data_IF_165409596292
#
_entry.id   IF_165409596292
#
_cell.length_a   1.000
_cell.length_b   1.000
_cell.length_c   1.000
_cell.angle_alpha   90.00
_cell.angle_beta   90.00
_cell.angle_gamma   90.00
#
_symmetry.space_group_name_H-M   'P 1'
#
loop_
_entity.id
_entity.type
_entity.pdbx_description
1 polymer ?
#
# COMPACT_ATOMS: atom_id res chain seq x y z
N UNK A 1 -57.58 8.23 -29.65
CA UNK A 1 -56.53 9.00 -29.70
C UNK A 1 -55.11 8.89 -28.83
N UNK A 2 -55.45 7.40 -27.91
CA UNK A 2 -54.60 7.57 -26.73
C UNK A 2 -53.88 6.35 -26.99
N UNK A 3 -53.85 5.38 -28.19
CA UNK A 3 -53.09 4.36 -28.08
C UNK A 3 -52.11 4.23 -28.60
N UNK A 4 -51.84 5.25 -29.86
CA UNK A 4 -50.44 5.42 -30.94
C UNK A 4 -49.61 6.27 -30.44
N UNK A 5 -49.65 6.71 -28.76
CA UNK A 5 -48.34 7.59 -28.34
C UNK A 5 -47.55 6.88 -27.29
N UNK A 6 -47.63 5.27 -27.13
CA UNK A 6 -47.05 4.78 -26.10
C UNK A 6 -45.86 4.01 -27.14
N UNK A 7 -45.90 3.91 -28.48
CA UNK A 7 -45.44 3.21 -29.49
C UNK A 7 -44.06 3.78 -29.23
N UNK A 8 -43.82 5.12 -29.73
CA UNK A 8 -42.49 5.60 -29.99
C UNK A 8 -41.83 6.39 -28.82
N UNK A 9 -42.16 6.00 -27.54
CA UNK A 9 -41.17 5.64 -26.21
C UNK A 9 -40.54 4.85 -25.78
N UNK A 10 -40.49 3.79 -26.79
CA UNK A 10 -40.16 2.34 -26.09
C UNK A 10 -38.31 1.81 -26.94
N UNK A 11 -37.66 2.90 -27.69
CA UNK A 11 -37.01 2.71 -28.41
C UNK A 11 -35.89 3.59 -27.73
N UNK A 12 -35.89 3.96 -26.79
CA UNK A 12 -34.40 4.96 -26.36
C UNK A 12 -33.88 4.40 -25.52
N UNK A 13 -34.04 3.48 -24.67
CA UNK A 13 -33.44 2.36 -23.66
C UNK A 13 -32.15 1.69 -24.00
N UNK A 14 -31.39 2.47 -25.16
CA UNK A 14 -30.10 2.00 -25.74
C UNK A 14 -29.36 1.88 -24.13
N UNK A 15 -28.86 0.05 -23.48
CA UNK A 15 -28.82 0.01 -22.71
C UNK A 15 -27.55 0.14 -22.82
N UNK A 16 -26.29 1.38 -22.84
CA UNK A 16 -24.92 1.29 -22.88
C UNK A 16 -24.19 0.11 -21.87
N UNK A 17 -24.44 -0.70 -22.10
CA UNK A 17 -23.53 -1.67 -21.02
C UNK A 17 -22.35 -1.72 -21.68
N UNK A 18 -21.10 -1.42 -20.90
CA UNK A 18 -20.23 -0.52 -21.17
C UNK A 18 -19.61 -2.09 -20.66
N UNK A 19 -19.09 -2.67 -21.44
CA UNK A 19 -18.46 -3.98 -21.60
C UNK A 19 -17.09 -3.64 -20.66
N UNK A 20 -16.91 -3.54 -19.19
CA UNK A 20 -15.78 -3.19 -18.59
C UNK A 20 -15.42 -4.98 -18.92
N UNK A 21 -13.93 -4.99 -19.91
CA UNK A 21 -13.60 -6.26 -20.10
C UNK A 21 -12.28 -6.23 -19.11
N UNK A 22 -12.90 -6.99 -17.97
CA UNK A 22 -12.12 -7.07 -16.53
C UNK A 22 -11.75 -8.44 -16.12
N UNK A 23 -10.37 -8.52 -17.04
CA UNK A 23 -9.78 -10.08 -16.60
C UNK A 23 -9.21 -10.05 -15.21
N UNK A 24 -9.44 -11.10 -14.41
CA UNK A 24 -8.90 -11.03 -13.25
C UNK A 24 -7.29 -12.14 -13.16
N UNK A 25 -6.28 -11.13 -12.44
CA UNK A 25 -4.97 -11.67 -12.29
C UNK A 25 -5.39 -13.05 -10.88
N UNK A 26 -5.01 -13.92 -10.70
CA UNK A 26 -4.70 -14.73 -9.98
C UNK A 26 -3.57 -15.45 -9.69
N UNK A 27 -2.85 -15.62 -8.38
CA UNK A 27 -1.81 -16.25 -8.36
C UNK A 27 -0.98 -16.33 -7.17
N UNK A 28 -0.12 -17.03 -6.40
CA UNK A 28 0.72 -17.06 -5.40
C UNK A 28 2.07 -16.31 -6.03
N UNK A 29 2.63 -15.83 -5.26
CA UNK A 29 4.41 -15.69 -5.10
C UNK A 29 4.66 -16.22 -4.34
N UNK A 30 5.71 -17.47 -4.41
CA UNK A 30 6.53 -18.48 -3.70
C UNK A 30 7.70 -18.11 -3.78
N UNK A 31 8.37 -18.45 -2.75
CA UNK A 31 10.19 -18.22 -2.63
C UNK A 31 10.12 -19.72 -3.10
N UNK A 32 11.40 -20.17 -3.66
CA UNK A 32 11.74 -21.09 -4.21
C UNK A 32 13.24 -21.51 -3.60
N UNK A 33 13.09 -21.85 -2.41
CA UNK A 33 14.53 -22.07 -1.44
C UNK A 33 13.99 -21.88 0.00
N UNK A 34 15.39 -22.43 0.84
CA UNK A 34 14.81 -22.10 2.35
C UNK A 34 14.98 -20.68 2.54
N UNK A 35 14.05 -20.43 3.22
CA UNK A 35 13.96 -19.11 3.48
C UNK A 35 14.84 -18.35 4.81
N UNK A 36 15.64 -17.52 5.29
CA UNK A 36 16.38 -17.21 6.43
C UNK A 36 15.81 -16.98 7.36
N UNK A 37 16.57 -17.29 8.68
CA UNK A 37 15.90 -17.50 9.48
C UNK A 37 15.29 -16.02 9.88
N UNK A 38 14.05 -15.58 10.78
CA UNK A 38 13.71 -14.24 10.70
C UNK A 38 14.79 -13.49 12.10
N UNK A 39 15.04 -12.03 11.40
CA UNK A 39 15.78 -11.38 12.80
C UNK A 39 15.15 -10.52 13.62
N UNK A 40 15.29 -11.25 14.73
CA UNK A 40 14.74 -10.42 15.78
C UNK A 40 15.13 -9.11 16.01
N UNK A 41 14.66 -8.04 16.09
CA UNK A 41 15.00 -6.43 16.00
C UNK A 41 14.97 -5.89 17.47
N UNK A 42 15.89 -5.19 17.58
CA UNK A 42 16.60 -4.77 19.13
C UNK A 42 15.42 -3.13 19.33
N UNK A 43 14.72 -3.22 19.84
CA UNK A 43 13.85 -1.96 20.25
C UNK A 43 14.00 -1.77 21.90
N UNK A 44 15.26 -2.14 22.18
CA UNK A 44 15.59 -1.68 23.56
C UNK A 44 16.20 0.17 23.34
N UNK A 45 16.84 0.88 22.16
CA UNK A 45 16.90 1.81 22.19
C UNK A 45 15.87 2.93 22.65
N UNK A 46 14.86 2.97 23.24
CA UNK A 46 14.05 3.74 23.06
C UNK A 46 12.80 3.25 23.91
N UNK A 47 12.69 3.16 25.03
CA UNK A 47 11.62 2.30 25.80
C UNK A 47 10.42 2.86 25.20
N UNK A 48 9.62 3.97 24.81
CA UNK A 48 8.37 3.96 24.00
C UNK A 48 8.03 2.66 22.95
N UNK A 49 9.40 2.28 22.18
CA UNK A 49 9.49 1.29 20.88
C UNK A 49 9.58 -0.61 21.56
N UNK A 50 9.46 -0.44 22.65
CA UNK A 50 9.75 -1.83 23.85
C UNK A 50 8.50 -1.75 24.30
N UNK A 51 8.15 -0.55 25.04
CA UNK A 51 7.21 -1.07 25.64
C UNK A 51 5.52 -1.28 24.74
N UNK A 52 5.29 -0.77 23.29
CA UNK A 52 4.52 -0.64 22.19
C UNK A 52 4.23 -2.17 21.98
N UNK A 53 4.81 -3.10 22.33
CA UNK A 53 4.99 -4.72 22.03
C UNK A 53 5.05 -5.28 23.09
N UNK A 54 3.63 -6.86 23.43
CA UNK A 54 4.28 -7.88 24.03
C UNK A 54 4.40 -8.80 24.10
N UNK A 55 5.64 -8.64 23.05
CA UNK A 55 6.58 -9.71 22.31
C UNK A 55 7.90 -9.21 21.58
N UNK A 56 8.38 -10.45 20.93
CA UNK A 56 9.53 -9.86 20.15
C UNK A 56 9.18 -9.43 19.21
N UNK A 57 9.47 -8.31 18.37
CA UNK A 57 9.74 -7.84 16.89
C UNK A 57 10.43 -8.21 16.20
N UNK A 58 9.91 -8.76 14.99
CA UNK A 58 10.82 -9.55 13.99
C UNK A 58 10.96 -8.63 12.58
N UNK A 59 11.95 -8.75 11.91
CA UNK A 59 12.61 -7.54 10.51
C UNK A 59 11.41 -8.35 9.53
N UNK A 60 11.20 -7.38 8.93
CA UNK A 60 10.33 -7.96 7.86
C UNK A 60 10.89 -7.62 6.18
N UNK A 61 11.76 -7.54 6.36
CA UNK A 61 12.83 -7.81 5.17
C UNK A 61 13.13 -9.02 4.38
N UNK A 62 12.39 -10.01 5.20
CA UNK A 62 11.90 -11.36 4.68
C UNK A 62 10.79 -12.10 4.88
N UNK A 63 9.68 -12.17 4.76
CA UNK A 63 8.44 -11.80 5.43
C UNK A 63 7.80 -13.02 4.77
N UNK A 64 7.39 -14.45 5.05
CA UNK A 64 6.81 -15.51 4.73
C UNK A 64 5.61 -15.89 5.27
N UNK A 65 4.22 -15.74 4.82
CA UNK A 65 3.16 -16.18 5.30
C UNK A 65 2.90 -17.56 5.47
N UNK A 66 2.24 -17.93 6.44
CA UNK A 66 2.26 -18.88 6.96
C UNK A 66 1.85 -20.46 6.07
N UNK A 67 1.63 -20.31 4.90
CA UNK A 67 1.75 -20.74 3.76
C UNK A 67 2.62 -21.19 2.93
N UNK A 68 3.41 -20.47 3.09
CA UNK A 68 5.14 -20.40 2.21
C UNK A 68 4.75 -19.82 1.14
N UNK A 69 3.74 -18.87 0.89
CA UNK A 69 3.67 -17.67 0.17
C UNK A 69 4.67 -16.67 0.77
N UNK A 70 5.31 -15.46 0.01
CA UNK A 70 5.71 -14.16 0.02
C UNK A 70 4.29 -13.49 0.93
N UNK A 71 4.50 -13.01 2.27
CA UNK A 71 3.56 -12.61 3.02
C UNK A 71 2.97 -10.97 2.00
N UNK A 72 4.14 -10.38 1.29
CA UNK A 72 3.84 -9.23 0.93
C UNK A 72 4.73 -9.10 -0.37
N UNK A 73 3.86 -8.52 -2.03
CA UNK A 73 4.50 -8.81 -2.67
C UNK A 73 4.11 -7.83 -3.60
N UNK A 74 4.78 -6.81 -4.21
CA UNK A 74 4.42 -5.88 -5.66
C UNK A 74 4.37 -6.95 -7.16
N UNK A 75 3.33 -7.42 -7.43
CA UNK A 75 2.87 -7.24 -9.19
C UNK A 75 2.71 -5.70 -10.23
N UNK A 76 3.23 -5.88 -10.73
CA UNK A 76 2.95 -5.12 -12.14
C UNK A 76 2.86 -5.76 -13.22
N UNK A 77 1.71 -4.74 -13.55
CA UNK A 77 2.31 -5.30 -15.57
C UNK A 77 2.95 -4.36 -16.30
N UNK A 78 3.54 -5.18 -17.40
CA UNK A 78 4.72 -4.43 -18.27
C UNK A 78 3.73 -4.25 -19.61
N UNK A 79 4.38 -3.26 -20.15
CA UNK A 79 3.95 -2.62 -21.48
C UNK A 79 1.82 -2.99 -21.45
N UNK A 80 1.20 -2.16 -21.00
CA UNK A 80 -0.18 -2.04 -20.54
C UNK A 80 -0.25 -0.40 -20.38
N UNK A 81 -1.19 0.06 -21.74
CA UNK A 81 -1.82 1.53 -21.34
C UNK A 81 -2.71 1.86 -20.11
N UNK A 82 -2.57 2.51 -19.32
CA UNK A 82 -3.13 3.00 -18.21
C UNK A 82 -3.65 4.27 -18.39
N UNK A 83 -4.86 4.66 -18.38
CA UNK A 83 -5.34 6.39 -18.55
C UNK A 83 -6.26 6.56 -16.75
N UNK A 84 -5.98 5.96 -15.96
CA UNK A 84 -6.87 6.20 -14.68
C UNK A 84 -6.16 7.21 -13.64
N UNK A 85 -5.52 7.87 -14.68
CA UNK A 85 -4.72 8.92 -13.70
C UNK A 85 -4.53 8.94 -12.41
N UNK A 86 -3.83 9.20 -11.52
CA UNK A 86 -3.34 9.08 -10.16
C UNK A 86 -4.88 9.33 -9.09
N UNK A 87 -5.07 8.43 -8.34
CA UNK A 87 -5.95 8.03 -7.44
C UNK A 87 -5.80 9.38 -6.61
N UNK A 88 -6.97 9.68 -6.21
CA UNK A 88 -7.42 10.86 -5.38
C UNK A 88 -6.74 10.67 -3.69
N UNK A 89 -7.26 9.49 -3.38
CA UNK A 89 -7.03 9.21 -2.00
C UNK A 89 -5.19 8.69 -1.36
N UNK A 90 -4.32 9.64 -0.93
CA UNK A 90 -3.02 9.47 -0.28
C UNK A 90 -2.97 7.78 0.20
N UNK A 91 -1.74 7.37 -0.37
CA UNK A 91 -0.99 6.35 0.38
C UNK A 91 -0.73 7.02 1.45
N UNK A 92 -1.00 5.95 2.68
CA UNK A 92 -0.39 5.58 3.85
C UNK A 92 0.77 5.17 4.17
N UNK A 93 1.53 5.69 4.77
CA UNK A 93 2.88 5.21 5.22
C UNK A 93 2.48 5.63 6.96
N UNK A 94 2.43 4.65 7.92
CA UNK A 94 2.65 5.18 8.68
C UNK A 94 3.87 4.62 10.08
N UNK A 95 4.28 4.98 11.40
CA UNK A 95 4.87 4.19 12.10
C UNK A 95 4.46 4.80 13.42
N UNK A 96 4.44 3.13 13.44
CA UNK A 96 3.30 2.94 14.91
C UNK A 96 4.19 1.66 15.64
N UNK A 97 4.09 1.76 17.04
CA UNK A 97 5.00 0.42 17.11
C UNK A 97 6.46 0.56 16.71
N UNK A 98 6.98 1.59 16.34
CA UNK A 98 8.66 1.73 16.05
C UNK A 98 8.54 0.84 14.53
N UNK A 99 7.47 0.49 13.64
CA UNK A 99 7.50 -0.32 12.92
C UNK A 99 6.56 0.84 11.69
N UNK A 100 7.42 0.42 10.23
CA UNK A 100 6.31 1.07 9.11
C UNK A 100 5.43 -0.19 8.80
N UNK A 101 4.05 0.58 8.40
CA UNK A 101 2.80 0.05 8.32
C UNK A 101 2.71 0.67 6.69
N UNK A 102 2.29 -0.06 5.60
CA UNK A 102 2.57 -0.52 5.16
C UNK A 102 3.67 -0.89 4.98
N UNK A 103 4.78 -2.57 5.13
CA UNK A 103 5.60 -2.65 4.83
C UNK A 103 6.20 -2.76 3.68
N UNK A 104 5.79 -3.25 2.01
CA UNK A 104 5.59 -2.98 1.27
C UNK A 104 4.16 -2.37 0.26
N UNK A 105 4.28 -1.37 -0.14
CA UNK A 105 3.35 -0.64 -0.98
C UNK A 105 3.68 -0.40 -2.66
N UNK A 106 2.26 -0.28 -3.12
CA UNK A 106 2.67 0.25 -4.61
C UNK A 106 1.95 1.91 -4.62
N UNK A 107 2.18 2.90 -5.65
CA UNK A 107 1.53 4.19 -5.53
C UNK A 107 1.77 4.34 -7.22
N UNK A 108 0.90 5.30 -7.45
CA UNK A 108 0.61 5.55 -8.59
C UNK A 108 1.74 7.19 -8.83
N UNK A 109 2.42 7.37 -9.75
CA UNK A 109 3.21 8.64 -10.03
C UNK A 109 2.11 9.88 -10.05
N UNK A 110 2.62 10.99 -9.32
CA UNK A 110 1.36 11.96 -9.05
C UNK A 110 0.58 11.49 -7.59
N UNK A 111 0.81 10.67 -7.42
CA UNK A 111 -0.47 10.31 -6.08
C UNK A 111 0.15 10.66 -4.69
N UNK A 112 -0.91 11.46 -4.09
CA UNK A 112 0.13 11.90 -2.69
C UNK A 112 0.13 10.58 -1.72
N UNK A 113 1.69 10.32 -0.91
CA UNK A 113 1.99 9.85 0.02
C UNK A 113 1.92 10.50 1.40
N UNK A 114 0.87 10.02 2.16
CA UNK A 114 1.14 10.61 3.45
C UNK A 114 2.07 10.17 4.69
N UNK A 115 2.70 10.27 5.24
CA UNK A 115 3.92 9.89 5.85
C UNK A 115 3.64 10.23 7.67
N UNK A 116 2.77 9.35 8.20
CA UNK A 116 2.40 9.32 9.81
C UNK A 116 3.59 8.90 10.69
N UNK A 117 2.89 9.64 11.80
CA UNK A 117 4.15 9.10 13.26
C UNK A 117 3.13 8.89 14.35
N UNK A 118 2.70 8.07 14.61
CA UNK A 118 1.39 7.54 15.02
C UNK A 118 1.80 7.10 16.47
N UNK A 119 3.59 7.08 16.71
CA UNK A 119 4.05 6.76 17.96
C UNK A 119 4.47 8.07 18.72
N UNK A 120 4.55 8.04 20.45
CA UNK A 120 5.04 9.04 20.96
C UNK A 120 6.10 9.11 21.19
N UNK A 121 7.37 8.89 20.52
CA UNK A 121 8.98 8.97 20.27
C UNK A 121 9.01 10.12 18.84
N UNK A 122 10.13 10.44 18.67
CA UNK A 122 10.62 10.74 18.12
C UNK A 122 11.10 9.90 16.89
N UNK A 123 10.42 9.99 15.05
CA UNK A 123 11.59 9.10 14.50
C UNK A 123 12.05 9.95 13.13
N UNK A 124 12.95 9.34 12.45
CA UNK A 124 13.72 9.56 11.36
C UNK A 124 12.85 8.87 9.81
N UNK A 125 12.32 10.06 9.04
CA UNK A 125 12.27 8.95 7.83
C UNK A 125 13.47 9.27 6.55
N UNK A 126 14.43 8.54 6.37
CA UNK A 126 15.36 8.20 5.40
C UNK A 126 14.89 7.85 4.21
N UNK A 127 14.32 8.38 3.16
CA UNK A 127 14.15 7.53 1.85
C UNK A 127 15.91 7.31 1.30
N UNK A 128 15.82 6.24 0.49
CA UNK A 128 16.98 5.59 -0.33
C UNK A 128 16.70 5.34 -1.43
N UNK A 129 16.38 6.70 -2.44
CA UNK A 129 15.45 5.96 -3.64
C UNK A 129 16.76 5.43 -4.70
N UNK A 130 16.20 4.58 -5.74
CA UNK A 130 17.17 4.24 -7.19
C UNK A 130 17.32 5.61 -8.10
N UNK A 131 16.00 6.08 -7.89
CA UNK A 131 15.99 7.11 -9.50
C UNK A 131 15.48 8.62 -8.98
N UNK A 132 15.09 8.85 -7.85
CA UNK A 132 14.35 10.00 -7.38
C UNK A 132 15.64 10.87 -6.41
N UNK A 133 14.95 11.96 -6.18
CA UNK A 133 16.10 12.62 -5.15
C UNK A 133 15.93 12.24 -3.78
N UNK A 134 17.13 11.47 -3.08
CA UNK A 134 17.10 11.57 -1.94
C UNK A 134 16.28 12.69 -0.93
N UNK A 135 15.48 12.25 0.42
CA UNK A 135 14.99 12.93 1.26
C UNK A 135 15.47 12.27 2.85
N UNK A 136 15.79 12.99 3.77
CA UNK A 136 15.78 12.38 4.83
C UNK A 136 15.41 14.04 5.99
N UNK A 137 13.96 13.42 6.61
CA UNK A 137 13.77 14.42 7.95
C UNK A 137 12.98 13.67 8.99
N UNK A 138 13.22 15.17 10.02
CA UNK A 138 12.74 14.31 11.50
C UNK A 138 11.18 14.50 11.49
N UNK A 139 10.44 13.77 12.50
CA UNK A 139 8.92 13.16 12.60
C UNK A 139 9.05 13.45 14.52
N UNK A 140 8.95 14.74 15.30
CA UNK A 140 9.54 15.11 16.28
C UNK A 140 7.86 14.45 16.76
N UNK A 141 7.48 14.09 18.20
CA UNK A 141 6.45 13.53 18.51
C UNK A 141 5.09 14.65 18.53
N UNK A 142 5.46 15.95 17.85
CA UNK A 142 4.48 17.05 17.77
C UNK A 142 3.76 17.23 16.48
N UNK A 143 4.87 16.90 15.07
CA UNK A 143 4.70 16.33 13.81
C UNK A 143 3.97 14.95 13.82
N UNK A 144 2.76 14.91 13.49
CA UNK A 144 1.67 13.70 13.07
C UNK A 144 1.95 13.13 11.69
N UNK A 145 2.02 14.49 11.26
CA UNK A 145 1.89 14.28 9.94
C UNK A 145 2.32 14.55 8.50
N UNK A 146 2.89 14.17 7.97
CA UNK A 146 3.64 15.22 6.86
C UNK A 146 3.55 14.14 5.19
N UNK A 147 3.08 15.26 4.09
CA UNK A 147 3.36 15.31 2.77
C UNK A 147 4.29 15.10 2.13
#
# INVERSE_FOLDING_TARGET
MKLKKLIVSGIALTVAIAFVDAGTLKGNVKYDGKPPKAKKLRMDADPVCGASHSGPVYSESFKMAADGSMAEAIVYLKNVSYSGGSPADPVILDQNGCIYNPHVFGMVAEQELLIKNSDATLHNIHSRPNVNKEFNFAMPKVVKEKK
#
